data_IF_574657415554
#
_entry.id   IF_574657415554
#
_cell.length_a   1.000
_cell.length_b   1.000
_cell.length_c   1.000
_cell.angle_alpha   90.00
_cell.angle_beta   90.00
_cell.angle_gamma   90.00
#
_symmetry.space_group_name_H-M   'P 1'
#
loop_
_entity.id
_entity.type
_entity.pdbx_description
1 polymer ?
#
# COMPACT_ATOMS: atom_id res chain seq x y z
N UNK A 1 33.40 23.98 -26.30
CA UNK A 1 34.60 23.77 -25.91
C UNK A 1 34.43 21.81 -25.85
N UNK A 2 35.54 21.51 -26.01
CA UNK A 2 35.37 19.75 -26.32
C UNK A 2 35.06 19.12 -24.32
N UNK A 3 34.26 18.07 -24.63
CA UNK A 3 34.48 17.70 -23.74
C UNK A 3 35.98 16.39 -23.76
N UNK A 4 36.86 16.80 -23.28
CA UNK A 4 37.84 15.71 -23.17
C UNK A 4 37.21 14.28 -22.35
N UNK A 5 37.34 13.38 -23.42
CA UNK A 5 36.82 12.37 -23.03
C UNK A 5 38.29 11.55 -22.02
N UNK A 6 38.27 11.69 -20.59
CA UNK A 6 39.01 10.54 -20.11
C UNK A 6 38.53 9.51 -20.14
N UNK A 7 39.54 8.48 -20.50
CA UNK A 7 39.95 7.06 -20.47
C UNK A 7 40.23 7.11 -19.23
N UNK A 8 39.65 6.58 -18.12
CA UNK A 8 40.21 5.93 -16.55
C UNK A 8 40.37 4.36 -17.05
N UNK A 9 41.29 3.86 -16.36
CA UNK A 9 41.50 2.32 -15.70
C UNK A 9 40.98 1.72 -14.82
N UNK A 10 41.06 2.35 -13.79
CA UNK A 10 40.80 1.97 -12.45
C UNK A 10 38.98 1.74 -12.39
N UNK A 11 38.28 2.49 -12.75
CA UNK A 11 37.23 2.62 -12.74
C UNK A 11 36.26 1.44 -13.76
N UNK A 12 37.28 0.94 -14.81
CA UNK A 12 36.82 -0.34 -15.39
C UNK A 12 37.33 -1.59 -15.05
N UNK A 13 38.17 -1.84 -13.87
CA UNK A 13 38.76 -2.95 -13.39
C UNK A 13 38.62 -3.26 -11.73
N UNK A 14 37.51 -1.99 -11.45
CA UNK A 14 37.22 -2.21 -10.30
C UNK A 14 36.63 -3.22 -9.39
N UNK A 15 35.64 -4.19 -10.40
CA UNK A 15 34.85 -5.42 -9.89
C UNK A 15 36.41 -6.31 -10.04
N UNK A 16 37.30 -6.73 -10.18
CA UNK A 16 38.41 -7.22 -10.45
C UNK A 16 39.31 -7.10 -8.86
N UNK A 17 38.99 -5.89 -8.46
CA UNK A 17 39.83 -5.48 -7.09
C UNK A 17 39.18 -5.58 -5.93
N UNK A 18 37.51 -5.58 -6.42
CA UNK A 18 36.75 -6.09 -5.22
C UNK A 18 36.72 -7.58 -5.54
N UNK A 19 36.65 -8.26 -6.21
CA UNK A 19 36.93 -9.71 -5.83
C UNK A 19 38.40 -9.85 -5.16
N UNK A 20 38.79 -9.09 -5.48
CA UNK A 20 40.36 -9.41 -4.82
C UNK A 20 40.44 -9.41 -3.66
N UNK A 21 39.69 -8.20 -2.89
CA UNK A 21 39.57 -7.31 -1.80
C UNK A 21 38.31 -8.82 -0.87
N UNK A 22 37.62 -9.18 -1.34
CA UNK A 22 36.89 -10.12 -1.03
C UNK A 22 37.59 -11.63 -0.51
N UNK A 23 38.44 -11.91 -1.18
CA UNK A 23 39.74 -13.16 -0.95
C UNK A 23 40.57 -12.74 0.52
N UNK A 24 41.18 -11.21 0.31
CA UNK A 24 41.79 -11.08 0.96
C UNK A 24 41.07 -10.66 2.49
N UNK A 25 39.86 -9.97 2.56
CA UNK A 25 39.47 -10.24 3.48
C UNK A 25 38.79 -11.73 4.00
N UNK A 26 38.11 -12.67 3.14
CA UNK A 26 38.50 -13.85 3.97
C UNK A 26 40.03 -14.29 4.79
N UNK A 27 40.48 -14.24 4.00
CA UNK A 27 41.90 -14.63 4.23
C UNK A 27 42.43 -14.25 6.04
N UNK A 28 42.14 -13.61 6.30
CA UNK A 28 42.73 -12.28 7.16
C UNK A 28 41.24 -12.32 8.44
N UNK A 29 40.08 -13.48 7.88
CA UNK A 29 39.15 -13.21 9.11
C UNK A 29 38.16 -12.12 9.41
N UNK A 30 38.19 -11.48 8.32
CA UNK A 30 37.54 -9.83 8.07
C UNK A 30 36.03 -10.02 7.28
N UNK A 31 35.17 -10.74 8.45
CA UNK A 31 33.89 -11.37 8.12
C UNK A 31 33.07 -10.11 7.47
N UNK A 32 33.19 -9.27 8.64
CA UNK A 32 32.26 -7.79 7.99
C UNK A 32 32.70 -7.22 7.01
N UNK A 33 34.09 -6.91 6.73
CA UNK A 33 34.06 -6.19 4.82
C UNK A 33 33.69 -7.14 4.30
N UNK A 34 33.74 -8.40 4.14
CA UNK A 34 33.80 -9.33 2.86
C UNK A 34 31.94 -9.11 2.52
N UNK A 35 30.96 -9.59 4.17
CA UNK A 35 29.80 -9.28 3.95
C UNK A 35 29.42 -7.87 2.68
N UNK A 36 29.94 -7.22 3.27
CA UNK A 36 29.56 -5.67 2.74
C UNK A 36 30.22 -5.67 1.06
N UNK A 37 31.07 -6.37 0.55
CA UNK A 37 31.75 -6.24 -0.73
C UNK A 37 30.95 -7.05 -1.52
N UNK A 38 30.53 -8.72 -0.96
CA UNK A 38 29.97 -9.42 -1.56
C UNK A 38 28.24 -9.20 -2.18
N UNK A 39 27.80 -8.39 -0.90
CA UNK A 39 26.30 -8.00 -0.94
C UNK A 39 26.20 -6.69 -2.08
N UNK A 40 27.12 -5.60 -1.76
CA UNK A 40 27.25 -4.54 -2.49
C UNK A 40 27.01 -4.44 -4.05
N UNK A 41 25.51 -3.72 -4.45
CA UNK A 41 25.99 -3.07 -5.89
C UNK A 41 26.74 -2.04 -5.70
N UNK A 42 27.32 -1.87 -7.23
CA UNK A 42 28.16 -1.08 -6.76
C UNK A 42 27.94 0.78 -8.43
N UNK A 43 28.30 1.71 -7.55
CA UNK A 43 28.57 2.70 -8.97
C UNK A 43 29.47 3.36 -8.69
N UNK A 44 30.32 4.08 -9.48
CA UNK A 44 31.13 4.80 -9.58
C UNK A 44 31.31 6.36 -10.12
N UNK A 45 31.85 7.34 -9.75
CA UNK A 45 31.78 8.78 -9.34
C UNK A 45 33.57 9.02 -9.77
N UNK A 46 33.53 9.06 -11.36
CA UNK A 46 34.65 9.13 -11.99
C UNK A 46 35.18 10.70 -11.61
N UNK A 47 37.05 10.85 -11.26
CA UNK A 47 37.05 12.12 -11.54
C UNK A 47 36.54 13.29 -10.02
N UNK A 48 36.03 11.93 -9.01
CA UNK A 48 35.65 13.17 -7.45
C UNK A 48 36.96 14.11 -7.67
N UNK A 49 38.10 13.92 -7.21
CA UNK A 49 39.02 14.59 -7.15
C UNK A 49 39.96 14.28 -7.85
N UNK A 50 41.05 15.96 -8.10
CA UNK A 50 41.72 16.03 -8.63
C UNK A 50 42.81 16.38 -8.36
N UNK A 51 44.36 16.20 -8.26
CA UNK A 51 45.04 16.49 -7.54
C UNK A 51 45.92 16.99 -8.53
N UNK A 52 46.70 18.26 -8.94
CA UNK A 52 47.78 18.91 -9.55
C UNK A 52 49.33 19.19 -8.75
N UNK A 53 49.80 18.11 -8.85
CA UNK A 53 51.59 18.36 -8.10
C UNK A 53 52.18 18.97 -9.30
N UNK A 54 52.36 19.76 -9.63
CA UNK A 54 53.23 20.36 -10.30
C UNK A 54 54.70 19.81 -11.32
N UNK A 55 55.21 18.17 -10.46
CA UNK A 55 56.38 17.56 -11.07
C UNK A 55 55.48 16.32 -11.45
N UNK A 56 54.63 16.16 -11.16
CA UNK A 56 54.09 14.64 -11.32
C UNK A 56 52.79 14.42 -12.52
N UNK A 57 52.39 15.23 -12.81
CA UNK A 57 51.20 15.11 -13.91
C UNK A 57 49.73 14.90 -12.59
N UNK A 58 48.66 15.23 -13.46
CA UNK A 58 47.44 15.31 -12.68
C UNK A 58 46.72 13.51 -12.37
N UNK A 59 46.90 13.79 -10.84
CA UNK A 59 46.20 12.43 -10.49
C UNK A 59 44.82 12.49 -10.36
N UNK A 60 44.04 11.13 -10.82
CA UNK A 60 42.86 11.29 -10.93
C UNK A 60 42.46 10.33 -9.50
N UNK A 61 41.38 10.88 -8.74
CA UNK A 61 40.49 10.20 -7.38
C UNK A 61 38.95 9.84 -8.07
N UNK A 62 38.64 8.90 -8.02
CA UNK A 62 37.16 8.13 -8.26
C UNK A 62 36.81 8.10 -6.41
N UNK A 63 35.34 7.94 -6.65
CA UNK A 63 34.71 7.36 -5.85
C UNK A 63 33.74 6.16 -6.16
N UNK A 64 33.85 5.48 -5.48
CA UNK A 64 33.21 4.20 -5.24
C UNK A 64 32.05 4.20 -4.22
N UNK A 65 30.44 3.57 -4.48
CA UNK A 65 30.06 3.69 -4.13
C UNK A 65 29.03 2.22 -4.16
N UNK A 66 28.89 1.75 -2.66
CA UNK A 66 29.19 0.25 -2.47
C UNK A 66 27.44 0.66 -1.66
N UNK A 67 26.35 0.05 -2.56
CA UNK A 67 24.75 0.05 -2.31
C UNK A 67 24.69 -0.84 -1.88
N UNK A 68 24.14 -1.32 -0.18
CA UNK A 68 23.95 -2.97 0.28
C UNK A 68 22.22 -2.33 0.89
N UNK A 69 21.76 -3.91 1.01
CA UNK A 69 20.71 -3.81 1.50
C UNK A 69 20.55 -3.32 3.26
N UNK A 70 18.81 -3.05 3.46
CA UNK A 70 19.02 -1.58 4.37
C UNK A 70 19.40 -2.74 6.15
N UNK A 71 19.02 -4.21 5.84
CA UNK A 71 19.61 -5.22 7.21
C UNK A 71 20.83 -5.24 7.38
N UNK A 72 21.60 -5.28 6.43
CA UNK A 72 23.20 -4.80 6.61
C UNK A 72 24.18 -3.57 6.67
N UNK A 73 22.98 -2.62 5.85
CA UNK A 73 23.47 -1.19 6.63
C UNK A 73 23.34 -0.86 7.50
N UNK A 74 21.94 -1.17 8.02
CA UNK A 74 22.16 -0.86 9.80
C UNK A 74 23.19 -1.86 10.90
N UNK A 75 23.09 -2.89 10.32
CA UNK A 75 24.15 -3.63 11.19
C UNK A 75 25.56 -2.70 11.12
N UNK A 76 25.80 -2.13 10.73
CA UNK A 76 27.25 -1.25 10.54
C UNK A 76 26.98 0.71 10.39
N UNK A 77 26.29 1.13 10.54
CA UNK A 77 25.50 2.37 10.74
C UNK A 77 26.59 3.05 11.52
N UNK A 78 26.94 2.65 12.97
CA UNK A 78 27.86 3.13 14.08
C UNK A 78 28.85 3.12 13.50
N UNK A 79 29.57 1.84 12.59
CA UNK A 79 31.14 1.63 12.42
C UNK A 79 31.43 2.15 10.93
N UNK A 80 30.23 3.00 10.17
CA UNK A 80 30.49 3.51 9.30
C UNK A 80 31.89 3.71 8.49
N UNK A 81 32.31 5.19 9.26
CA UNK A 81 33.31 5.68 9.03
C UNK A 81 34.46 4.62 8.81
N UNK A 82 35.07 4.22 9.84
CA UNK A 82 36.34 3.52 9.74
C UNK A 82 36.14 2.12 8.98
N UNK A 83 34.79 1.83 9.02
CA UNK A 83 34.55 0.82 7.26
C UNK A 83 35.03 1.14 6.22
N UNK A 84 34.61 2.28 6.07
CA UNK A 84 34.81 3.36 4.58
C UNK A 84 36.12 3.47 4.38
N UNK A 85 36.77 3.84 5.32
CA UNK A 85 37.88 4.44 5.26
C UNK A 85 39.06 3.18 5.01
N UNK A 86 39.10 2.22 5.95
CA UNK A 86 39.33 0.54 5.51
C UNK A 86 39.31 0.38 4.45
N UNK A 87 38.30 -0.20 3.96
CA UNK A 87 38.17 -0.67 2.63
C UNK A 87 38.92 0.50 1.28
N UNK A 88 38.65 1.84 1.78
CA UNK A 88 39.03 3.08 0.66
C UNK A 88 41.12 2.23 0.72
N UNK A 89 41.53 2.63 1.95
CA UNK A 89 42.82 1.83 2.05
C UNK A 89 43.12 0.53 1.61
N UNK A 90 42.28 -0.12 1.39
CA UNK A 90 43.17 -1.54 1.41
C UNK A 90 42.72 -1.77 -0.17
N UNK A 91 42.06 -1.26 -0.69
CA UNK A 91 41.54 -0.95 -2.55
C UNK A 91 42.50 -0.52 -3.25
N UNK A 92 43.47 0.77 -2.35
CA UNK A 92 44.44 1.33 -3.15
C UNK A 92 45.81 0.78 -2.49
N UNK A 93 45.70 -0.32 -1.99
CA UNK A 93 46.45 -1.52 -1.57
C UNK A 93 47.33 -2.29 -2.68
N UNK A 94 45.73 -2.80 -3.26
CA UNK A 94 45.27 -3.81 -4.47
C UNK A 94 45.58 -3.60 -6.06
N UNK A 95 45.70 -2.54 -6.38
CA UNK A 95 45.75 -2.08 -7.82
C UNK A 95 47.37 -1.08 -7.87
N UNK A 96 47.90 -1.15 -9.20
CA UNK A 96 48.90 -0.53 -9.34
C UNK A 96 48.51 0.66 -10.64
N UNK A 97 47.21 1.12 -10.78
CA UNK A 97 47.03 2.04 -12.04
C UNK A 97 47.53 2.99 -11.66
N UNK A 98 48.45 3.50 -12.68
CA UNK A 98 48.83 4.88 -13.04
C UNK A 98 48.11 6.16 -12.65
N UNK A 99 48.43 7.06 -12.23
CA UNK A 99 47.52 7.95 -11.68
C UNK A 99 46.38 7.85 -11.56
N UNK A 100 45.50 6.98 -10.83
CA UNK A 100 44.35 6.75 -11.00
C UNK A 100 44.16 6.42 -9.01
N UNK A 101 43.10 6.33 -8.05
CA UNK A 101 43.42 6.12 -7.08
C UNK A 101 41.78 6.48 -6.62
N UNK A 102 41.46 5.32 -5.26
CA UNK A 102 40.36 5.42 -5.08
C UNK A 102 40.13 6.52 -3.90
N UNK A 103 39.72 7.66 -4.32
CA UNK A 103 39.58 8.97 -3.80
C UNK A 103 38.69 8.86 -1.92
N UNK A 104 37.53 7.39 -2.39
CA UNK A 104 36.93 6.93 -1.40
C UNK A 104 35.65 6.12 -1.40
N UNK A 105 35.63 5.53 -0.40
CA UNK A 105 34.66 3.96 -0.79
C UNK A 105 33.36 4.98 0.29
N UNK A 106 32.05 4.75 -0.11
CA UNK A 106 31.24 5.02 0.44
C UNK A 106 29.65 3.61 0.39
N UNK A 107 29.78 3.73 1.46
CA UNK A 107 28.70 2.89 1.83
C UNK A 107 27.25 3.47 2.04
N UNK A 108 26.49 3.21 1.08
CA UNK A 108 25.10 3.36 0.35
C UNK A 108 24.07 1.96 0.95
N UNK A 109 22.99 2.69 1.63
CA UNK A 109 21.81 1.77 1.43
C UNK A 109 21.08 2.03 0.55
N UNK A 110 20.36 0.95 0.09
CA UNK A 110 19.22 0.38 -1.42
C UNK A 110 18.10 1.36 -1.18
N UNK A 111 17.52 2.37 -2.15
CA UNK A 111 16.29 2.87 -2.30
C UNK A 111 15.21 1.79 -1.66
N UNK A 112 14.74 1.48 -0.75
CA UNK A 112 13.79 1.11 -0.43
C UNK A 112 12.59 1.98 -1.12
N UNK A 113 11.82 1.19 -2.17
CA UNK A 113 10.42 2.35 -2.42
C UNK A 113 9.57 2.78 -1.46
N UNK A 114 9.41 4.30 -1.39
CA UNK A 114 8.06 4.57 -0.42
C UNK A 114 7.33 3.44 -0.21
N UNK A 115 7.55 3.37 1.12
CA UNK A 115 7.36 2.49 2.04
C UNK A 115 6.18 4.27 3.38
N UNK A 116 5.23 4.57 3.75
CA UNK A 116 5.10 5.46 4.19
C UNK A 116 5.26 5.14 6.00
N UNK A 117 6.75 4.81 6.36
CA UNK A 117 7.03 4.15 7.39
C UNK A 117 6.92 5.78 8.27
N UNK A 118 6.78 6.59 8.07
CA UNK A 118 6.07 7.74 8.79
C UNK A 118 4.85 7.22 9.67
N UNK A 119 4.09 7.08 8.80
CA UNK A 119 2.47 6.32 9.57
C UNK A 119 2.88 5.09 10.08
N UNK A 120 3.42 4.24 9.82
CA UNK A 120 3.74 2.73 10.63
C UNK A 120 4.57 3.38 11.34
N UNK A 121 5.13 4.06 12.07
CA UNK A 121 6.21 4.10 13.07
C UNK A 121 5.32 4.58 14.45
N UNK A 122 4.03 5.20 13.68
CA UNK A 122 3.27 5.70 14.85
C UNK A 122 3.62 6.91 16.18
N UNK A 123 4.63 7.37 15.37
CA UNK A 123 5.52 8.69 16.09
C UNK A 123 5.14 10.25 14.95
N UNK A 124 4.48 9.61 14.00
CA UNK A 124 4.09 11.02 13.14
C UNK A 124 3.20 11.70 13.74
N UNK A 125 3.46 12.94 14.55
CA UNK A 125 2.56 14.31 14.97
C UNK A 125 1.96 14.53 14.31
N UNK A 126 0.57 14.31 13.20
CA UNK A 126 -0.08 14.61 12.77
C UNK A 126 -0.79 16.44 13.40
N UNK A 127 -0.54 17.33 12.80
CA UNK A 127 -1.30 18.26 13.22
C UNK A 127 -3.30 18.17 13.20
N UNK A 128 -3.73 16.93 13.09
CA UNK A 128 -4.80 16.19 12.91
C UNK A 128 -5.50 15.77 14.00
N UNK A 129 -6.63 16.14 14.81
CA UNK A 129 -7.07 16.19 15.62
C UNK A 129 -7.25 14.06 15.60
N UNK A 130 -6.38 12.82 16.33
CA UNK A 130 -6.66 11.97 16.58
C UNK A 130 -7.79 11.28 17.52
N UNK A 131 -8.65 10.78 16.85
CA UNK A 131 -9.41 10.13 17.74
C UNK A 131 -9.37 9.09 18.92
N UNK A 132 -9.52 8.91 20.38
CA UNK A 132 -9.22 8.46 21.35
C UNK A 132 -9.68 6.63 21.44
N UNK A 133 -8.42 6.09 21.43
CA UNK A 133 -8.47 4.81 20.89
C UNK A 133 -9.85 4.12 21.24
N UNK A 134 -10.49 4.14 22.19
CA UNK A 134 -11.72 3.56 23.12
C UNK A 134 -12.63 3.94 22.60
N UNK A 135 -12.94 5.56 21.80
CA UNK A 135 -13.89 5.77 20.91
C UNK A 135 -13.55 5.35 19.56
N UNK A 136 -12.58 5.67 18.89
CA UNK A 136 -12.65 4.60 17.78
C UNK A 136 -13.35 3.16 17.97
N UNK A 137 -12.80 2.19 18.49
CA UNK A 137 -12.93 1.09 19.32
C UNK A 137 -14.77 0.88 19.27
N UNK A 138 -14.97 1.55 20.19
CA UNK A 138 -16.80 2.47 20.36
C UNK A 138 -17.72 2.57 19.08
N UNK A 139 -16.79 3.20 17.98
CA UNK A 139 -17.84 3.27 17.36
C UNK A 139 -17.46 2.58 16.25
N UNK A 140 -16.32 2.06 15.91
CA UNK A 140 -16.00 1.56 14.17
C UNK A 140 -16.17 -0.21 14.95
N UNK A 141 -15.83 -0.64 15.99
CA UNK A 141 -15.77 -1.91 16.16
C UNK A 141 -14.06 -2.52 16.47
N UNK A 142 -13.89 -4.35 15.94
CA UNK A 142 -13.32 -4.27 15.45
C UNK A 142 -12.73 -4.52 13.63
N UNK A 143 -13.96 -3.26 13.16
CA UNK A 143 -13.54 -3.26 11.44
C UNK A 143 -12.52 -2.83 10.96
N UNK A 144 -12.12 -3.19 9.85
CA UNK A 144 -10.72 -2.96 8.92
C UNK A 144 -11.20 -2.09 8.36
N UNK A 145 -11.91 -1.28 7.95
CA UNK A 145 -12.14 -0.20 6.93
C UNK A 145 -13.31 0.80 7.18
N UNK A 146 -13.63 2.03 7.74
CA UNK A 146 -14.30 2.43 8.75
C UNK A 146 -14.77 3.68 7.39
N UNK A 147 -15.92 3.90 6.96
CA UNK A 147 -16.63 4.40 6.10
C UNK A 147 -17.80 5.63 6.65
N UNK A 148 -17.87 7.29 6.73
CA UNK A 148 -18.16 7.99 7.12
C UNK A 148 -19.50 7.82 6.34
N UNK A 149 -20.54 7.70 7.02
CA UNK A 149 -21.83 8.24 5.69
C UNK A 149 -22.55 9.31 6.33
N UNK A 150 -22.24 11.00 5.36
CA UNK A 150 -23.60 12.00 5.36
C UNK A 150 -24.16 11.84 4.99
N UNK A 151 -25.19 12.20 5.37
CA UNK A 151 -26.67 12.54 5.17
C UNK A 151 -27.79 13.44 5.37
N UNK A 152 -29.24 13.75 5.10
CA UNK A 152 -29.99 14.34 5.54
C UNK A 152 -30.49 13.45 6.53
N UNK A 153 -31.28 13.93 7.78
CA UNK A 153 -31.48 12.87 8.58
C UNK A 153 -33.02 12.34 8.17
N UNK A 154 -33.83 12.84 6.94
CA UNK A 154 -35.29 12.40 6.31
C UNK A 154 -35.33 11.09 5.86
N UNK A 155 -33.58 10.84 5.50
CA UNK A 155 -33.40 9.12 4.66
C UNK A 155 -32.47 8.76 5.67
N UNK A 156 -32.59 9.13 7.01
CA UNK A 156 -31.70 8.18 8.15
C UNK A 156 -32.32 6.96 7.58
N UNK A 157 -33.66 6.39 7.68
CA UNK A 157 -33.62 4.45 7.29
C UNK A 157 -32.97 4.08 6.34
N UNK A 158 -33.07 4.97 4.98
CA UNK A 158 -32.32 3.98 3.96
C UNK A 158 -30.51 4.08 4.18
N UNK A 159 -30.06 5.42 5.20
CA UNK A 159 -28.70 5.30 4.85
C UNK A 159 -28.24 4.25 6.33
N UNK A 160 -29.49 3.22 6.77
CA UNK A 160 -29.25 2.62 7.74
C UNK A 160 -28.87 1.74 7.01
N UNK A 161 -29.93 1.21 6.02
CA UNK A 161 -30.02 -0.05 5.29
C UNK A 161 -28.71 -0.03 4.90
N UNK A 162 -28.22 1.29 3.81
CA UNK A 162 -26.96 0.69 3.39
C UNK A 162 -25.92 0.67 4.68
N UNK A 163 -25.96 0.73 5.29
CA UNK A 163 -24.76 0.93 6.35
C UNK A 163 -24.25 -0.85 6.93
N UNK A 164 -26.36 -1.60 6.95
CA UNK A 164 -26.11 -2.63 7.12
C UNK A 164 -25.93 -3.55 6.12
N UNK A 165 -25.85 -3.22 4.93
CA UNK A 165 -25.58 -3.31 3.73
C UNK A 165 -24.21 -4.05 3.63
N UNK A 166 -23.59 -2.55 3.83
CA UNK A 166 -22.18 -2.48 3.86
C UNK A 166 -21.43 -3.32 4.55
N UNK A 167 -22.22 -3.72 5.75
CA UNK A 167 -21.51 -4.46 6.80
C UNK A 167 -20.93 -5.98 6.22
N UNK A 168 -22.30 -6.40 5.81
CA UNK A 168 -21.49 -7.88 5.01
C UNK A 168 -20.45 -7.77 4.22
N UNK A 169 -19.93 -7.10 3.42
CA UNK A 169 -18.57 -6.60 3.12
C UNK A 169 -17.34 -6.36 3.82
N UNK A 170 -17.79 -6.20 5.25
CA UNK A 170 -16.69 -6.07 6.19
C UNK A 170 -16.62 -4.39 6.08
N UNK A 171 -17.15 -3.74 5.94
CA UNK A 171 -17.27 -2.61 6.09
C UNK A 171 -17.65 -1.77 7.28
N UNK A 172 -16.91 -1.33 7.91
CA UNK A 172 -18.10 -0.64 9.24
C UNK A 172 -18.45 1.22 9.25
N UNK A 173 -19.64 1.19 9.19
CA UNK A 173 -20.11 2.61 8.78
C UNK A 173 -20.72 3.18 10.13
N UNK A 174 -20.31 4.51 10.26
CA UNK A 174 -21.06 6.01 10.74
C UNK A 174 -22.12 6.09 10.25
N UNK A 175 -23.23 6.93 10.75
CA UNK A 175 -24.44 7.42 10.14
C UNK A 175 -24.87 8.39 11.06
N UNK A 176 -24.49 9.67 10.84
CA UNK A 176 -24.61 10.75 11.44
C UNK A 176 -25.70 11.07 11.63
N UNK A 177 -26.97 11.26 13.09
CA UNK A 177 -28.49 11.61 13.14
C UNK A 177 -27.80 13.05 13.45
N UNK A 178 -28.92 14.17 12.49
CA UNK A 178 -28.28 15.24 12.74
C UNK A 178 -29.97 16.07 13.02
N UNK A 179 -30.89 15.22 14.09
CA UNK A 179 -32.47 16.44 13.61
C UNK A 179 -32.64 16.84 15.41
N UNK A 180 -31.70 16.81 15.90
CA UNK A 180 -31.59 17.32 17.52
C UNK A 180 -30.17 18.09 17.94
N UNK A 181 -30.64 19.40 18.27
CA UNK A 181 -29.64 20.02 19.19
C UNK A 181 -28.59 19.04 19.88
N UNK A 182 -27.28 18.20 19.44
CA UNK A 182 -26.91 17.66 19.89
C UNK A 182 -26.27 17.73 21.88
N UNK A 183 -25.89 16.84 22.26
CA UNK A 183 -25.34 16.83 23.82
C UNK A 183 -23.60 17.29 23.36
N UNK A 184 -22.79 17.76 23.93
CA UNK A 184 -21.72 17.92 23.84
C UNK A 184 -20.87 16.45 23.43
N UNK A 185 -21.47 15.28 24.10
CA UNK A 185 -21.05 13.83 24.11
C UNK A 185 -21.22 13.65 22.33
N UNK A 186 -22.42 13.80 22.18
CA UNK A 186 -22.68 13.46 20.48
C UNK A 186 -21.67 14.36 19.17
N UNK A 187 -21.40 15.48 19.79
CA UNK A 187 -20.63 16.26 19.08
C UNK A 187 -19.28 15.74 19.31
N UNK A 188 -18.97 15.48 19.95
CA UNK A 188 -17.22 14.65 20.25
C UNK A 188 -17.65 13.38 19.02
N UNK A 189 -18.86 12.86 19.50
CA UNK A 189 -18.52 10.98 18.53
C UNK A 189 -18.98 11.34 17.24
N UNK A 190 -19.09 12.05 16.57
CA UNK A 190 -19.48 12.70 15.72
C UNK A 190 -17.90 13.28 14.88
N UNK A 191 -17.37 13.85 15.82
CA UNK A 191 -15.68 14.54 15.65
C UNK A 191 -14.68 13.61 15.58
N UNK A 192 -15.04 12.62 16.43
CA UNK A 192 -13.95 11.10 16.60
C UNK A 192 -14.26 10.17 15.32
N UNK A 193 -15.57 10.23 14.77
CA UNK A 193 -15.74 9.40 13.91
C UNK A 193 -15.26 10.02 12.30
N UNK A 194 -15.06 11.07 12.48
CA UNK A 194 -14.45 12.38 11.20
C UNK A 194 -13.31 12.10 11.41
N UNK A 195 -12.70 11.77 12.19
CA UNK A 195 -11.08 12.16 12.57
C UNK A 195 -10.72 10.89 12.61
N UNK A 196 -11.21 9.34 12.68
CA UNK A 196 -11.05 8.41 12.73
C UNK A 196 -11.29 7.54 11.45
N UNK A 197 -11.87 7.92 10.73
CA UNK A 197 -12.42 7.45 9.30
C UNK A 197 -11.31 7.13 8.45
N UNK A 198 -11.60 5.93 7.64
CA UNK A 198 -10.78 5.87 6.39
C UNK A 198 -11.60 5.85 4.55
N UNK A 199 -12.28 6.30 4.76
CA UNK A 199 -13.66 6.93 3.74
C UNK A 199 -14.51 7.94 4.30
N UNK A 200 -15.12 8.58 3.04
CA UNK A 200 -16.17 9.84 3.16
C UNK A 200 -17.21 9.43 2.22
N UNK A 201 -18.51 9.07 2.34
CA UNK A 201 -19.55 9.07 1.64
C UNK A 201 -21.11 10.22 1.67
N UNK A 202 -20.66 11.32 0.98
CA UNK A 202 -22.04 12.05 0.75
C UNK A 202 -23.12 11.64 0.01
N UNK A 203 -24.21 11.16 0.57
CA UNK A 203 -25.44 10.80 0.00
C UNK A 203 -26.38 12.07 -0.18
N UNK A 204 -26.32 12.71 -1.91
CA UNK A 204 -26.57 13.89 -2.34
C UNK A 204 -27.83 13.82 -2.44
N UNK A 205 -28.77 13.64 -1.51
CA UNK A 205 -30.06 13.69 -1.76
C UNK A 205 -30.68 15.25 -1.82
N UNK A 206 -32.03 15.90 -2.47
CA UNK A 206 -32.01 17.18 -2.81
C UNK A 206 -32.39 18.22 -2.09
N UNK A 207 -32.17 17.84 -0.51
CA UNK A 207 -31.98 18.76 0.69
C UNK A 207 -30.69 18.25 1.71
N UNK A 208 -29.76 17.19 1.23
CA UNK A 208 -28.65 17.60 1.56
C UNK A 208 -28.09 19.44 1.86
N UNK A 209 -27.68 19.79 1.00
CA UNK A 209 -27.23 20.91 1.66
C UNK A 209 -28.13 21.79 2.66
N UNK A 210 -29.25 21.41 3.11
CA UNK A 210 -30.22 22.20 4.21
C UNK A 210 -29.95 21.51 5.42
N UNK A 211 -28.85 20.57 5.71
CA UNK A 211 -28.27 20.32 6.28
C UNK A 211 -27.01 21.19 7.29
N UNK A 212 -27.17 22.04 8.27
CA UNK A 212 -26.22 22.48 9.16
C UNK A 212 -25.09 21.80 9.79
N UNK A 213 -24.65 20.78 9.33
CA UNK A 213 -23.63 19.48 9.48
C UNK A 213 -22.81 19.06 8.25
N UNK A 214 -24.13 18.62 6.65
CA UNK A 214 -23.16 17.84 6.49
C UNK A 214 -22.28 18.75 5.21
N UNK A 215 -22.37 19.82 5.08
CA UNK A 215 -21.37 20.56 4.26
C UNK A 215 -19.89 20.82 5.30
N UNK A 216 -20.27 20.66 6.87
CA UNK A 216 -19.05 21.16 7.57
C UNK A 216 -18.45 19.57 7.57
N UNK A 217 -18.94 18.70 7.74
CA UNK A 217 -18.76 17.03 7.66
C UNK A 217 -17.54 16.97 5.83
N UNK A 218 -18.56 17.64 5.26
CA UNK A 218 -17.89 17.55 4.02
C UNK A 218 -16.76 18.37 3.93
N UNK A 219 -16.07 19.44 4.65
CA UNK A 219 -15.29 20.76 4.88
C UNK A 219 -14.36 19.50 5.36
N UNK A 220 -14.47 18.67 6.40
CA UNK A 220 -13.83 18.02 7.36
C UNK A 220 -13.09 16.92 6.85
N UNK A 221 -13.79 16.24 5.68
CA UNK A 221 -13.13 15.18 5.02
C UNK A 221 -12.25 15.33 3.85
N UNK A 222 -12.71 16.24 3.59
CA UNK A 222 -11.57 17.50 2.01
C UNK A 222 -10.23 17.90 2.79
N UNK A 223 -10.33 18.05 4.54
CA UNK A 223 -9.39 18.71 5.01
C UNK A 223 -8.08 17.36 5.30
N UNK A 224 -9.06 16.22 5.89
CA UNK A 224 -8.70 15.00 6.22
C UNK A 224 -7.66 14.25 4.85
N UNK A 225 -8.12 14.59 3.98
CA UNK A 225 -7.36 13.97 2.62
C UNK A 225 -8.24 12.49 2.27
N UNK A 226 -9.09 12.04 2.87
CA UNK A 226 -9.49 11.02 2.74
C UNK A 226 -10.40 10.46 1.34
N UNK A 227 -10.62 9.25 0.46
CA UNK A 227 -11.20 9.29 -0.58
C UNK A 227 -12.56 9.90 -0.38
N UNK A 228 -13.27 10.25 -1.03
CA UNK A 228 -14.55 10.83 -0.99
C UNK A 228 -15.48 10.69 -2.14
N UNK A 229 -16.62 9.97 -1.70
CA UNK A 229 -17.36 9.54 -2.72
C UNK A 229 -18.55 9.91 -2.64
N UNK A 230 -18.94 10.71 -3.48
CA UNK A 230 -20.55 11.67 -3.92
C UNK A 230 -21.26 10.54 -4.96
N UNK A 231 -22.84 10.24 -3.90
CA UNK A 231 -23.43 9.68 -4.38
C UNK A 231 -24.73 10.16 -4.87
N UNK A 232 -24.94 10.26 -6.02
CA UNK A 232 -26.07 11.19 -6.50
C UNK A 232 -27.13 10.57 -6.66
N UNK A 233 -28.13 10.97 -5.23
CA UNK A 233 -29.51 10.20 -5.20
C UNK A 233 -30.79 11.15 -5.37
N UNK A 234 -30.65 12.01 -5.86
CA UNK A 234 -31.31 13.56 -6.15
C UNK A 234 -30.67 14.53 -6.74
N UNK A 235 -29.46 14.98 -6.30
CA UNK A 235 -28.63 16.22 -6.42
C UNK A 235 -27.11 15.81 -7.14
N UNK A 236 -26.84 16.32 -7.79
CA UNK A 236 -25.35 16.90 -7.87
C UNK A 236 -24.30 17.08 -6.73
N UNK A 237 -23.25 16.84 -6.67
CA UNK A 237 -21.85 17.42 -5.83
C UNK A 237 -22.13 18.36 -5.73
N UNK A 238 -21.66 19.55 -5.21
CA UNK A 238 -21.31 20.73 -5.13
C UNK A 238 -20.06 21.34 -4.39
N UNK A 239 -20.14 22.44 -4.08
CA UNK A 239 -18.73 23.13 -3.22
C UNK A 239 -17.36 22.33 -3.46
N UNK A 240 -16.58 22.42 -2.76
CA UNK A 240 -15.78 21.53 -2.92
C UNK A 240 -15.25 19.81 -3.43
N UNK A 241 -16.60 19.50 -3.56
CA UNK A 241 -16.63 17.98 -3.95
C UNK A 241 -17.26 18.09 -5.26
N UNK A 242 -18.01 19.40 -5.51
CA UNK A 242 -18.19 19.61 -7.18
C UNK A 242 -17.23 19.19 -8.36
N UNK A 243 -15.77 19.14 -7.93
CA UNK A 243 -14.89 18.83 -8.56
C UNK A 243 -14.90 17.33 -8.96
N UNK A 244 -15.60 16.41 -8.02
CA UNK A 244 -15.39 14.96 -8.06
C UNK A 244 -17.21 14.36 -9.19
N UNK A 245 -16.48 13.61 -9.67
CA UNK A 245 -17.89 12.53 -10.46
C UNK A 245 -18.24 11.86 -9.55
N UNK A 246 -19.86 12.25 -9.69
CA UNK A 246 -20.51 11.58 -8.84
C UNK A 246 -20.70 9.71 -8.87
N UNK A 247 -21.14 9.40 -8.52
CA UNK A 247 -21.84 7.98 -8.35
C UNK A 247 -22.94 8.05 -8.49
N UNK A 248 -23.46 8.06 -9.66
CA UNK A 248 -25.19 7.70 -9.98
C UNK A 248 -25.66 6.41 -9.39
N UNK A 249 -26.46 6.59 -8.57
CA UNK A 249 -26.95 5.05 -7.83
C UNK A 249 -28.00 5.26 -7.36
N UNK A 250 -28.95 4.06 -7.03
CA UNK A 250 -30.44 4.59 -6.42
C UNK A 250 -30.11 3.31 -4.70
N UNK A 251 -31.14 3.89 -4.13
CA UNK A 251 -31.06 3.27 -2.64
C UNK A 251 -31.10 1.88 -2.87
N UNK A 252 -31.69 0.99 -3.69
CA UNK A 252 -31.48 -0.55 -3.65
C UNK A 252 -30.17 -0.88 -4.19
N UNK A 253 -29.15 0.06 -5.04
CA UNK A 253 -28.39 -0.34 -5.50
C UNK A 253 -26.90 0.02 -5.10
N UNK A 254 -26.76 1.26 -4.67
CA UNK A 254 -25.73 2.09 -4.00
C UNK A 254 -25.15 0.98 -2.72
N UNK A 255 -25.34 -0.04 -2.18
CA UNK A 255 -24.21 -0.90 -1.62
C UNK A 255 -23.27 -1.23 -2.20
N UNK A 256 -23.78 -1.87 -3.42
CA UNK A 256 -22.98 -2.91 -4.47
C UNK A 256 -22.42 -1.74 -5.57
N UNK A 257 -23.08 -0.49 -5.41
CA UNK A 257 -22.14 0.32 -6.29
C UNK A 257 -20.68 1.17 -5.78
N UNK A 258 -21.01 1.11 -4.12
CA UNK A 258 -20.19 1.63 -3.40
C UNK A 258 -19.22 1.05 -3.54
N UNK A 259 -19.56 -0.34 -3.37
CA UNK A 259 -18.19 -1.39 -3.27
C UNK A 259 -17.48 -1.57 -4.49
N UNK A 260 -18.29 -1.56 -5.55
CA UNK A 260 -17.46 -1.50 -6.60
C UNK A 260 -16.18 -0.52 -6.82
N UNK A 261 -16.42 1.28 -6.40
CA UNK A 261 -15.57 1.67 -6.06
C UNK A 261 -14.20 1.10 -5.16
N UNK A 262 -14.97 1.11 -3.79
CA UNK A 262 -14.00 0.64 -2.41
C UNK A 262 -13.08 -0.42 -2.19
N UNK A 263 -13.61 -1.58 -2.98
CA UNK A 263 -12.42 -2.79 -3.95
C UNK A 263 -11.52 -2.03 -4.25
N UNK A 264 -11.22 -0.87 -4.74
CA UNK A 264 -9.92 -0.47 -5.39
C UNK A 264 -9.09 0.17 -4.12
N UNK A 265 -9.60 0.60 -3.21
CA UNK A 265 -8.17 0.42 -1.92
C UNK A 265 -8.29 -1.12 -1.48
N UNK A 266 -6.96 -0.71 -0.84
CA UNK A 266 -6.22 -2.17 -0.81
C UNK A 266 -6.85 -2.40 0.78
N UNK A 267 -6.92 -1.33 1.56
CA UNK A 267 -7.53 -1.50 2.59
C UNK A 267 -9.17 -2.31 3.00
N UNK A 268 -9.48 -1.74 2.29
CA UNK A 268 -11.49 -2.10 2.01
C UNK A 268 -11.05 -3.37 1.19
N UNK A 269 -10.17 -3.70 0.25
CA UNK A 269 -10.09 -5.05 0.15
C UNK A 269 -9.54 -5.67 0.94
N UNK A 270 -8.58 -5.66 1.75
CA UNK A 270 -8.42 -6.49 2.58
C UNK A 270 -9.82 -7.01 4.12
N UNK A 271 -10.38 -5.80 4.68
CA UNK A 271 -11.68 -5.96 4.76
C UNK A 271 -12.51 -6.77 4.26
N UNK A 272 -12.95 -7.02 3.11
CA UNK A 272 -13.44 -7.85 2.32
C UNK A 272 -13.20 -9.06 2.16
N UNK A 273 -11.93 -9.47 1.94
CA UNK A 273 -11.67 -10.32 2.48
C UNK A 273 -12.08 -11.48 3.41
N UNK A 274 -11.20 -10.44 4.63
CA UNK A 274 -11.48 -10.91 5.96
C UNK A 274 -12.99 -11.08 6.12
N UNK A 275 -14.31 -10.42 5.50
CA UNK A 275 -15.82 -10.76 6.15
C UNK A 275 -15.76 -12.25 5.10
N UNK A 276 -15.32 -12.32 4.24
CA UNK A 276 -15.82 -13.79 3.53
C UNK A 276 -15.83 -15.31 4.17
N UNK A 277 -14.60 -14.79 5.26
CA UNK A 277 -14.44 -16.23 5.97
C UNK A 277 -15.59 -15.81 7.22
N UNK A 278 -16.11 -15.38 7.34
CA UNK A 278 -17.68 -14.98 7.74
C UNK A 278 -18.75 -15.03 7.14
N UNK A 279 -19.01 -15.47 5.76
CA UNK A 279 -19.94 -15.48 5.03
C UNK A 279 -21.04 -16.45 5.59
N UNK A 280 -22.17 -16.07 5.90
CA UNK A 280 -23.49 -16.31 6.57
C UNK A 280 -24.38 -17.33 5.86
N UNK A 281 -24.00 -17.54 4.64
CA UNK A 281 -24.96 -18.45 3.76
C UNK A 281 -24.16 -18.27 2.35
N UNK A 282 -24.72 -19.06 1.44
CA UNK A 282 -24.74 -19.49 0.11
C UNK A 282 -25.88 -18.05 -0.66
N UNK A 283 -26.89 -17.60 -0.38
CA UNK A 283 -27.14 -16.26 -0.83
C UNK A 283 -26.38 -15.03 -0.80
N UNK A 284 -25.51 -14.98 0.28
CA UNK A 284 -24.76 -13.98 1.20
C UNK A 284 -23.49 -13.93 -0.15
N UNK A 285 -23.07 -15.38 0.06
CA UNK A 285 -21.28 -15.65 -1.42
C UNK A 285 -22.03 -15.26 -2.26
N UNK A 286 -23.62 -15.22 -2.77
CA UNK A 286 -23.86 -14.94 -4.52
C UNK A 286 -23.73 -13.26 -4.34
N UNK A 287 -24.35 -12.27 -2.99
CA UNK A 287 -24.21 -11.02 -3.27
C UNK A 287 -22.91 -10.41 -3.38
N UNK A 288 -22.15 -11.27 -2.38
CA UNK A 288 -20.80 -10.73 -2.26
C UNK A 288 -19.77 -10.89 -3.62
N UNK A 289 -20.18 -12.00 -4.45
CA UNK A 289 -19.40 -12.25 -5.85
C UNK A 289 -20.22 -10.96 -6.57
N UNK A 290 -20.70 -10.15 -6.39
CA UNK A 290 -20.58 -9.46 -7.09
C UNK A 290 -19.87 -8.39 -7.50
N UNK A 291 -18.93 -8.36 -6.53
CA UNK A 291 -17.88 -7.33 -6.79
C UNK A 291 -16.58 -8.00 -6.82
N UNK A 292 -16.57 -9.41 -7.38
CA UNK A 292 -15.30 -9.61 -7.90
C UNK A 292 -14.80 -9.36 -9.46
N UNK A 293 -15.86 -8.62 -10.33
CA UNK A 293 -15.16 -8.33 -11.39
C UNK A 293 -14.64 -6.88 -11.16
N UNK A 294 -14.92 -6.08 -10.19
CA UNK A 294 -14.46 -4.96 -10.04
C UNK A 294 -12.88 -4.67 -9.27
N UNK A 295 -12.54 -5.77 -9.31
CA UNK A 295 -11.21 -6.13 -8.31
C UNK A 295 -10.36 -6.15 -9.61
N UNK A 296 -9.39 -4.85 -9.44
CA UNK A 296 -8.31 -4.62 -10.28
C UNK A 296 -6.61 -5.17 -10.54
N UNK A 297 -6.48 -5.18 -8.88
CA UNK A 297 -5.08 -5.82 -8.84
C UNK A 297 -5.48 -6.61 -7.41
N UNK A 298 -4.52 -7.75 -7.49
CA UNK A 298 -4.26 -8.53 -5.95
C UNK A 298 -2.91 -8.82 -5.92
N UNK A 299 -2.21 -8.83 -4.68
CA UNK A 299 -1.00 -9.04 -4.17
C UNK A 299 -0.89 -11.13 -4.12
N UNK A 300 -0.06 -11.55 -4.25
CA UNK A 300 0.17 -12.95 -3.95
C UNK A 300 -0.32 -13.32 -2.42
N UNK A 301 -0.52 -12.79 -1.30
CA UNK A 301 -0.73 -12.81 -0.11
C UNK A 301 -2.56 -12.57 -0.57
N UNK A 302 -2.38 -12.00 -1.23
CA UNK A 302 -4.37 -11.27 -1.02
C UNK A 302 -4.92 -12.53 -1.74
N UNK A 303 -4.05 -13.22 -3.27
CA UNK A 303 -4.50 -14.77 -3.96
C UNK A 303 -4.58 -15.63 -3.14
N UNK A 304 -3.73 -15.74 -2.06
CA UNK A 304 -3.50 -17.07 -1.40
C UNK A 304 -4.54 -16.89 0.21
N UNK A 305 -5.22 -15.69 0.22
CA UNK A 305 -5.61 -15.58 1.27
C UNK A 305 -7.04 -16.18 0.83
N UNK A 306 -7.84 -15.54 -0.57
CA UNK A 306 -9.03 -15.33 -1.43
C UNK A 306 -9.21 -16.78 -1.91
N UNK A 307 -8.09 -17.63 -1.93
CA UNK A 307 -8.29 -19.25 -2.44
C UNK A 307 -8.48 -20.24 -0.86
N UNK A 308 -7.69 -19.36 -0.08
CA UNK A 308 -7.86 -20.35 1.74
C UNK A 308 -9.13 -19.81 1.72
N UNK A 309 -9.76 -18.76 1.88
CA UNK A 309 -10.89 -18.57 2.59
C UNK A 309 -12.34 -19.07 1.73
N UNK A 310 -12.57 -18.87 0.27
CA UNK A 310 -13.06 -19.77 -0.83
C UNK A 310 -12.84 -21.58 0.22
N UNK A 311 -11.75 -22.09 -0.14
CA UNK A 311 -11.63 -23.51 0.41
C UNK A 311 -12.14 -23.99 1.62
N UNK A 312 -12.27 -23.52 2.69
CA UNK A 312 -12.30 -23.53 3.66
C UNK A 312 -13.98 -23.03 3.90
N UNK A 313 -14.75 -21.95 3.48
CA UNK A 313 -15.72 -21.97 3.87
C UNK A 313 -16.78 -22.72 2.79
N UNK A 314 -17.75 -23.15 3.58
CA UNK A 314 -18.55 -23.74 2.62
C UNK A 314 -19.86 -23.14 1.89
N UNK A 315 -19.72 -22.05 2.72
CA UNK A 315 -21.13 -21.09 2.19
C UNK A 315 -20.45 -20.39 0.14
N UNK A 316 -19.23 -20.15 0.59
CA UNK A 316 -18.45 -20.01 -0.60
C UNK A 316 -18.64 -20.72 -1.83
N UNK A 317 -18.17 -22.03 -1.46
CA UNK A 317 -18.16 -22.94 -2.27
C UNK A 317 -19.60 -23.30 -2.95
N UNK A 318 -20.66 -23.20 -2.19
CA UNK A 318 -22.14 -23.69 -2.67
C UNK A 318 -22.85 -22.58 -3.11
N UNK A 319 -22.08 -21.64 -3.10
CA UNK A 319 -22.66 -19.76 -4.05
C UNK A 319 -22.02 -20.12 -5.39
N UNK A 320 -23.03 -20.07 -6.26
CA UNK A 320 -23.19 -19.73 -7.73
C UNK A 320 -22.39 -18.59 -8.12
N UNK A 321 -22.20 -17.42 -7.56
CA UNK A 321 -21.33 -16.41 -8.03
C UNK A 321 -20.15 -16.17 -7.77
N UNK A 322 -19.51 -17.55 -6.86
CA UNK A 322 -17.60 -17.84 -6.61
C UNK A 322 -17.59 -18.93 -6.84
N UNK A 323 -18.55 -19.67 -7.06
CA UNK A 323 -18.11 -21.33 -7.96
C UNK A 323 -18.26 -21.73 -9.14
N UNK A 324 -19.01 -20.17 -10.01
CA UNK A 324 -19.04 -20.20 -11.21
C UNK A 324 -19.91 -21.08 -12.18
N UNK A 325 -20.95 -21.70 -10.94
CA UNK A 325 -21.80 -22.73 -11.55
C UNK A 325 -23.11 -22.26 -12.60
N UNK A 326 -23.48 -21.21 -12.39
CA UNK A 326 -24.65 -20.37 -12.89
C UNK A 326 -24.14 -19.12 -13.47
N UNK A 327 -23.33 -19.06 -14.88
CA UNK A 327 -22.37 -17.82 -14.98
C UNK A 327 -23.13 -16.86 -15.71
N UNK A 328 -24.19 -17.09 -16.33
CA UNK A 328 -25.14 -15.78 -16.52
C UNK A 328 -25.92 -15.40 -15.81
N UNK A 329 -26.28 -15.70 -14.36
CA UNK A 329 -26.66 -15.20 -13.22
C UNK A 329 -26.06 -14.36 -12.12
N UNK A 330 -24.80 -15.05 -12.11
CA UNK A 330 -23.87 -14.81 -10.85
C UNK A 330 -22.77 -14.50 -11.53
N UNK A 331 -22.20 -14.43 -12.52
CA UNK A 331 -20.62 -14.16 -12.94
C UNK A 331 -20.29 -15.09 -13.05
N UNK A 332 -18.86 -15.23 -13.80
CA UNK A 332 -18.15 -16.24 -13.97
C UNK A 332 -17.70 -17.65 -12.63
N UNK A 333 -17.45 -16.77 -11.51
CA UNK A 333 -16.82 -17.35 -10.56
C UNK A 333 -15.47 -17.04 -10.14
N UNK A 334 -14.61 -17.04 -9.29
CA UNK A 334 -13.77 -16.80 -8.46
C UNK A 334 -12.42 -16.64 -9.14
N UNK A 335 -12.33 -18.50 -9.69
CA UNK A 335 -10.98 -18.39 -10.72
C UNK A 335 -10.61 -17.44 -11.66
N UNK A 336 -11.77 -17.44 -12.64
CA UNK A 336 -11.24 -16.49 -14.15
C UNK A 336 -10.82 -14.98 -13.81
N UNK A 337 -11.06 -14.53 -12.13
CA UNK A 337 -10.26 -13.43 -11.74
C UNK A 337 -9.26 -13.59 -11.04
N UNK A 338 -9.05 -14.72 -10.18
CA UNK A 338 -7.53 -15.20 -9.83
C UNK A 338 -6.32 -14.83 -11.27
N UNK A 339 -7.18 -15.76 -12.27
CA UNK A 339 -5.88 -16.00 -13.51
C UNK A 339 -5.69 -14.79 -13.96
N UNK A 340 -6.78 -14.06 -14.03
CA UNK A 340 -6.44 -12.54 -14.98
C UNK A 340 -5.94 -11.85 -14.27
N UNK A 341 -5.89 -11.60 -12.68
CA UNK A 341 -4.78 -10.50 -12.00
C UNK A 341 -3.76 -11.35 -11.20
N UNK A 342 -3.58 -12.63 -11.04
CA UNK A 342 -2.32 -13.23 -10.93
C UNK A 342 -1.00 -13.76 -11.70
N UNK A 343 0.00 -13.98 -11.26
CA UNK A 343 1.22 -14.38 -11.74
C UNK A 343 1.17 -15.96 -12.23
N UNK A 344 0.40 -16.94 -10.87
CA UNK A 344 -0.23 -18.28 -11.31
C UNK A 344 -1.38 -18.53 -11.44
N UNK A 345 -1.64 -19.91 -12.34
CA UNK A 345 -2.82 -20.22 -12.69
C UNK A 345 -3.57 -21.04 -11.72
N UNK A 346 -4.53 -21.16 -11.63
CA UNK A 346 -5.70 -22.10 -11.28
C UNK A 346 -6.42 -23.35 -11.75
N UNK A 347 -7.07 -23.95 -11.56
CA UNK A 347 -8.09 -24.74 -11.69
C UNK A 347 -8.72 -24.41 -10.93
N UNK A 348 -10.33 -24.20 -11.66
CA UNK A 348 -11.76 -24.25 -10.35
C UNK A 348 -12.51 -25.00 -10.21
N UNK A 349 -13.17 -25.08 -9.13
CA UNK A 349 -13.86 -26.02 -8.52
C UNK A 349 -14.91 -26.93 -9.57
N UNK A 350 -14.86 -28.32 -9.22
CA UNK A 350 -15.35 -29.22 -10.45
C UNK A 350 -15.59 -30.32 -9.33
N UNK A 351 -15.98 -31.58 -10.12
CA UNK A 351 -16.24 -32.96 -9.65
C UNK A 351 -14.20 -33.47 -9.50
N UNK A 352 -13.45 -32.84 -10.12
CA UNK A 352 -12.20 -33.34 -10.32
C UNK A 352 -11.38 -32.69 -9.44
N UNK A 353 -11.77 -31.00 -8.59
CA UNK A 353 -11.01 -30.96 -7.82
C UNK A 353 -11.63 -31.01 -6.31
N UNK A 354 -12.64 -31.59 -6.35
CA UNK A 354 -13.60 -31.81 -4.85
C UNK A 354 -14.16 -30.12 -4.78
N UNK A 355 -14.62 -29.70 -5.70
CA UNK A 355 -15.04 -28.13 -5.52
C UNK A 355 -13.94 -27.13 -4.96
N UNK A 356 -12.41 -27.29 -4.67
CA UNK A 356 -11.91 -26.63 -4.18
C UNK A 356 -10.68 -25.85 -5.30
N UNK A 357 -10.15 -24.66 -5.27
CA UNK A 357 -9.66 -23.91 -6.19
C UNK A 357 -8.25 -24.59 -6.06
N UNK A 358 -7.20 -24.85 -6.86
CA UNK A 358 -5.90 -25.46 -7.01
C UNK A 358 -5.13 -25.31 -7.63
N UNK A 359 -3.73 -24.88 -7.58
CA UNK A 359 -2.93 -24.64 -8.56
C UNK A 359 -3.22 -25.18 -9.58
N UNK A 360 -2.65 -25.04 -11.19
CA UNK A 360 -2.11 -25.58 -12.21
C UNK A 360 -0.72 -25.89 -11.81
N UNK A 361 -0.02 -27.11 -11.70
CA UNK A 361 1.20 -27.38 -11.92
C UNK A 361 1.84 -27.58 -13.09
#
# INVERSE_FOLDING_TARGET
MSKQEFNFELPKKIERYLAALSKFYAQNGKRQFQEIIVNAQIRIHERWTEDSDNWNGNTYGHALYLIIPEQLFLSYVEKKSDIQDQITADLNKLHNVHSEFIARAFLEMEDAANQEWRNESGLLIDGKRQAPPDATKRIWGDASFRLFLSHKTEVKKETTTVKDGLRLFGISCFVAHNDIHPTKAWQEEIENALASMDGFVALMTEGFHDSVWTDQEVGYAVARGVPIIPVRLGKDPYGFIGKFQALSSTWPAVVVDLMKILIKNGQALNAYINALHNCPSWNAGNVLAEILPSIEKLSSSQIDALIATYNETSELRGSFGFNGTKPYSYGLGLTPHLNRLGNRQFEGPSLSTDWLIKPIT
#
